data_IF_734008627804
#
_entry.id   IF_734008627804
#
_cell.length_a   1.000
_cell.length_b   1.000
_cell.length_c   1.000
_cell.angle_alpha   90.00
_cell.angle_beta   90.00
_cell.angle_gamma   90.00
#
_symmetry.space_group_name_H-M   'P 1'
#
loop_
_entity.id
_entity.type
_entity.pdbx_description
1 polymer ?
#
# COMPACT_ATOMS: atom_id res chain seq x y z
N UNK A 1 10.88 -3.97 18.26
CA UNK A 1 12.63 -3.82 18.18
C UNK A 1 13.51 -4.14 19.19
N UNK A 2 14.44 -4.39 18.69
CA UNK A 2 15.79 -4.58 20.02
C UNK A 2 16.56 -3.24 19.98
N UNK A 3 16.91 -2.62 21.39
CA UNK A 3 17.28 -1.41 21.19
C UNK A 3 19.09 -1.69 20.96
N UNK A 4 20.07 -1.19 20.23
CA UNK A 4 21.23 -1.72 20.07
C UNK A 4 22.09 -0.79 20.98
N UNK A 5 23.29 -1.77 21.31
CA UNK A 5 24.30 -1.27 22.53
C UNK A 5 24.61 0.11 23.16
N UNK A 6 24.86 0.81 21.61
CA UNK A 6 24.91 2.21 21.95
C UNK A 6 24.18 3.47 21.06
N UNK A 7 22.86 3.02 21.01
CA UNK A 7 21.69 3.38 20.65
C UNK A 7 21.57 4.62 21.72
N UNK A 8 21.44 6.16 21.11
CA UNK A 8 21.67 7.21 22.30
C UNK A 8 20.00 7.53 22.47
N UNK A 9 19.50 8.07 23.18
CA UNK A 9 17.92 8.04 23.70
C UNK A 9 17.26 8.81 22.44
N UNK A 10 17.66 9.81 22.21
CA UNK A 10 17.04 10.65 20.79
C UNK A 10 17.08 9.72 19.81
N UNK A 11 18.28 8.89 18.82
CA UNK A 11 18.03 8.23 18.12
C UNK A 11 17.20 6.85 18.15
N UNK A 12 17.09 6.24 19.47
CA UNK A 12 16.33 5.43 20.03
C UNK A 12 14.71 5.86 19.72
N UNK A 13 14.14 6.85 19.81
CA UNK A 13 13.37 7.76 19.52
C UNK A 13 12.52 7.52 17.99
N UNK A 14 13.74 8.00 17.22
CA UNK A 14 13.68 8.49 15.67
C UNK A 14 13.53 7.11 14.86
N UNK A 15 14.05 5.64 15.26
CA UNK A 15 14.33 4.33 14.89
C UNK A 15 12.68 4.30 15.29
N UNK A 16 12.34 3.73 16.46
CA UNK A 16 11.49 3.16 17.12
C UNK A 16 9.62 4.35 16.20
N UNK A 17 9.64 5.47 16.13
CA UNK A 17 9.12 5.92 15.18
C UNK A 17 8.80 5.42 13.79
N UNK A 18 10.10 5.02 13.06
CA UNK A 18 10.25 4.17 11.54
C UNK A 18 9.88 3.07 12.24
N UNK A 19 9.94 2.56 13.09
CA UNK A 19 9.69 1.07 13.09
C UNK A 19 7.97 0.33 13.11
N UNK A 20 7.12 1.63 13.19
CA UNK A 20 5.55 1.76 13.73
C UNK A 20 5.15 1.04 12.08
N UNK A 21 5.83 0.93 11.15
CA UNK A 21 5.08 0.35 9.85
C UNK A 21 5.41 -1.16 9.97
N UNK A 22 6.43 -1.43 10.96
CA UNK A 22 6.84 -3.21 11.12
C UNK A 22 5.60 -3.58 11.74
N UNK A 23 5.45 -2.90 13.47
CA UNK A 23 4.27 -3.41 13.81
C UNK A 23 3.30 -3.53 13.20
N UNK A 24 2.55 -2.41 12.41
CA UNK A 24 1.60 -2.58 11.79
C UNK A 24 1.03 -3.69 10.73
N UNK A 25 2.80 -3.87 9.62
CA UNK A 25 2.69 -4.77 8.75
C UNK A 25 2.16 -6.00 9.92
N UNK A 26 3.06 -6.44 10.79
CA UNK A 26 3.33 -8.05 11.49
C UNK A 26 1.80 -8.17 11.88
N UNK A 27 1.04 -7.15 12.92
CA UNK A 27 -0.26 -6.99 12.80
C UNK A 27 -1.47 -7.72 11.51
N UNK A 28 -0.78 -7.70 10.76
CA UNK A 28 -2.01 -7.77 9.20
C UNK A 28 -0.90 -8.60 8.02
N UNK A 29 0.06 -9.16 8.56
CA UNK A 29 1.12 -10.00 7.77
C UNK A 29 -0.22 -11.25 7.18
N UNK A 30 -0.47 -11.82 8.24
CA UNK A 30 -1.65 -13.26 7.59
C UNK A 30 -2.42 -12.79 6.57
N UNK A 31 -2.86 -11.49 6.40
CA UNK A 31 -4.06 -11.18 5.37
C UNK A 31 -3.34 -10.78 3.81
N UNK A 32 -2.18 -10.26 4.05
CA UNK A 32 -1.43 -10.21 2.89
C UNK A 32 -0.39 -11.29 2.36
N UNK A 33 -0.33 -12.41 3.38
CA UNK A 33 0.52 -13.69 2.95
C UNK A 33 -1.05 -14.21 2.29
N UNK A 34 -1.69 -14.36 2.52
CA UNK A 34 -3.07 -15.00 2.30
C UNK A 34 -3.64 -14.63 0.85
N UNK A 35 -3.57 -13.18 0.74
CA UNK A 35 -3.64 -12.42 -0.82
C UNK A 35 -2.77 -12.58 -1.67
N UNK A 36 -1.21 -12.95 -1.29
CA UNK A 36 -0.38 -13.48 -2.31
C UNK A 36 -0.51 -14.53 -2.76
N UNK A 37 -0.69 -15.44 -1.74
CA UNK A 37 -1.34 -16.87 -1.83
C UNK A 37 -2.06 -17.30 -3.08
N UNK A 38 -3.49 -15.76 -3.02
CA UNK A 38 -4.50 -16.02 -4.24
C UNK A 38 -3.42 -15.57 -5.72
N UNK A 39 -2.61 -15.13 -5.59
CA UNK A 39 -2.14 -14.94 -7.33
C UNK A 39 -2.08 -15.00 -8.06
N UNK A 40 -1.62 -17.13 -8.14
CA UNK A 40 -1.53 -17.77 -9.59
C UNK A 40 -2.85 -18.33 -9.57
N UNK A 41 -4.20 -18.43 -8.50
CA UNK A 41 -5.36 -18.89 -8.78
C UNK A 41 -6.04 -17.92 -9.22
N UNK A 42 -5.82 -16.21 -9.24
CA UNK A 42 -6.51 -14.89 -9.80
C UNK A 42 -5.93 -15.16 -11.18
N UNK A 43 -4.97 -15.26 -11.83
CA UNK A 43 -4.61 -15.46 -12.80
C UNK A 43 -4.68 -16.72 -13.74
N UNK A 44 -5.05 -18.17 -13.18
CA UNK A 44 -5.54 -19.02 -13.81
C UNK A 44 -7.39 -18.50 -14.28
N UNK A 45 -7.61 -17.81 -13.47
CA UNK A 45 -8.88 -17.74 -13.39
C UNK A 45 -9.63 -16.35 -14.28
N UNK A 46 -8.75 -15.29 -14.01
CA UNK A 46 -9.38 -13.90 -14.26
C UNK A 46 -8.41 -13.54 -15.92
N UNK A 47 -7.16 -14.49 -16.06
CA UNK A 47 -5.95 -14.16 -17.30
C UNK A 47 -4.95 -13.85 -16.39
N UNK A 48 -3.76 -13.52 -17.57
CA UNK A 48 -2.04 -13.18 -16.73
C UNK A 48 -1.96 -12.25 -16.33
N UNK A 49 -2.78 -10.92 -17.29
CA UNK A 49 -2.57 -9.81 -16.75
C UNK A 49 -3.08 -9.38 -15.23
N UNK A 50 -4.01 -10.15 -14.32
CA UNK A 50 -4.39 -10.09 -13.00
C UNK A 50 -2.98 -9.99 -12.25
N UNK A 51 -1.51 -10.42 -12.29
CA UNK A 51 -0.79 -10.70 -11.95
C UNK A 51 -0.04 -9.19 -11.32
N UNK A 52 -0.70 -8.18 -12.29
CA UNK A 52 -0.39 -6.59 -12.34
C UNK A 52 -1.07 -5.95 -10.71
N UNK A 53 -1.91 -6.90 -10.46
CA UNK A 53 -2.54 -6.44 -9.16
C UNK A 53 -1.72 -6.39 -7.99
N UNK A 54 -1.32 -7.86 -7.83
CA UNK A 54 -0.29 -8.32 -6.76
C UNK A 54 1.13 -7.84 -7.10
N UNK A 55 1.90 -7.60 -8.35
CA UNK A 55 2.52 -6.38 -8.14
C UNK A 55 2.92 -5.40 -7.63
N UNK A 56 2.04 -4.32 -8.30
CA UNK A 56 1.80 -3.19 -7.70
C UNK A 56 1.24 -2.85 -6.29
N UNK A 57 0.59 -3.74 -5.57
CA UNK A 57 0.43 -3.84 -4.16
C UNK A 57 1.44 -4.19 -3.64
N UNK A 58 2.22 -5.11 -3.68
CA UNK A 58 3.76 -5.18 -3.13
C UNK A 58 4.66 -3.99 -3.55
N UNK A 59 4.32 -3.31 -4.23
CA UNK A 59 6.01 -2.43 -4.75
C UNK A 59 4.97 -1.17 -4.00
N UNK A 60 4.24 -0.78 -3.93
CA UNK A 60 3.09 0.21 -2.68
C UNK A 60 3.60 -0.32 -1.11
N UNK A 61 3.20 -1.40 -0.41
CA UNK A 61 3.65 -1.78 0.35
C UNK A 61 5.33 -1.75 0.63
N UNK A 62 6.19 -2.30 -0.51
CA UNK A 62 7.41 -1.91 -0.39
C UNK A 62 8.20 -0.45 -0.18
N UNK A 63 7.40 0.64 -0.75
CA UNK A 63 7.46 1.99 -0.76
C UNK A 63 7.69 2.59 0.91
N UNK A 64 6.44 2.17 1.04
CA UNK A 64 5.96 2.61 2.26
C UNK A 64 7.30 2.10 3.68
N UNK A 65 7.98 0.74 3.69
CA UNK A 65 9.01 0.23 4.27
C UNK A 65 9.96 1.15 3.97
N UNK A 66 10.87 1.53 2.66
CA UNK A 66 11.33 2.15 2.38
C UNK A 66 11.66 3.45 2.98
N UNK A 67 10.78 3.98 2.83
CA UNK A 67 10.40 5.51 3.52
C UNK A 67 10.40 5.77 4.80
N UNK A 68 9.93 4.77 5.24
CA UNK A 68 10.18 4.82 6.91
C UNK A 68 11.42 4.35 7.17
N UNK A 69 12.59 3.14 6.83
CA UNK A 69 13.70 3.12 6.83
C UNK A 69 14.47 4.63 6.24
N UNK A 70 14.58 5.06 5.66
CA UNK A 70 15.08 6.66 5.07
C UNK A 70 14.65 7.65 5.94
N UNK A 71 13.39 7.80 6.78
CA UNK A 71 12.95 8.76 7.29
C UNK A 71 13.72 8.47 9.03
N UNK A 72 13.90 7.38 9.08
CA UNK A 72 14.05 6.97 10.71
C UNK A 72 16.33 6.73 10.75
N UNK A 73 16.58 6.33 9.65
CA UNK A 73 17.57 6.60 9.86
C UNK A 73 18.63 7.37 9.45
N UNK A 74 17.80 8.43 8.15
CA UNK A 74 18.90 9.42 7.20
C UNK A 74 18.15 10.64 7.72
N UNK A 75 16.72 10.74 7.29
CA UNK A 75 16.52 12.38 7.13
C UNK A 75 16.35 13.05 8.58
N UNK A 76 15.39 12.32 9.15
CA UNK A 76 15.23 12.99 10.87
C UNK A 76 16.58 12.60 11.89
N UNK A 77 17.72 11.81 11.36
CA UNK A 77 18.96 11.51 12.29
C UNK A 77 19.72 12.57 11.98
N UNK A 78 19.57 13.71 10.66
CA UNK A 78 20.54 14.45 10.26
C UNK A 78 19.54 15.60 10.59
N UNK A 79 18.46 15.89 10.47
CA UNK A 79 18.10 17.15 11.15
C UNK A 79 18.58 17.46 12.05
N UNK A 80 18.98 19.07 11.92
CA UNK A 80 19.45 19.92 13.15
C UNK A 80 20.84 19.30 13.71
N UNK A 81 21.44 18.26 12.82
CA UNK A 81 23.05 17.45 13.85
C UNK A 81 23.92 17.92 12.93
N UNK A 82 23.75 17.80 11.17
CA UNK A 82 24.56 17.73 10.25
C UNK A 82 24.18 19.25 9.63
N UNK A 83 25.38 20.26 9.92
CA UNK A 83 25.44 21.88 9.25
C UNK A 83 25.24 21.53 7.49
N UNK A 84 24.39 21.94 6.97
CA UNK A 84 24.28 21.71 5.42
C UNK A 84 24.19 23.32 5.00
N UNK A 85 24.87 23.98 4.09
CA UNK A 85 24.56 24.99 2.91
C UNK A 85 23.01 24.86 2.91
N UNK A 86 23.10 26.31 2.01
CA UNK A 86 21.44 26.70 1.92
C UNK A 86 21.12 25.44 0.68
N UNK A 87 21.67 25.42 -0.30
CA UNK A 87 20.81 24.44 -1.64
C UNK A 87 20.99 22.92 -0.89
N UNK A 88 21.93 22.62 -0.17
CA UNK A 88 22.21 21.06 0.28
C UNK A 88 21.38 20.38 1.73
N UNK A 89 20.01 21.63 2.12
CA UNK A 89 19.24 21.64 3.24
C UNK A 89 17.86 22.21 2.35
N UNK A 90 17.86 22.62 1.40
CA UNK A 90 16.95 22.69 0.63
C UNK A 90 16.52 21.15 0.19
N UNK A 91 17.43 20.82 -0.68
CA UNK A 91 17.16 19.50 -0.97
C UNK A 91 16.88 18.00 0.20
N UNK A 92 17.74 18.02 1.06
CA UNK A 92 17.42 17.59 2.19
C UNK A 92 15.86 17.94 2.65
N UNK A 93 15.14 18.60 2.72
CA UNK A 93 14.09 18.85 3.34
C UNK A 93 13.06 18.43 1.94
N UNK A 94 13.56 18.57 0.49
CA UNK A 94 12.30 18.10 -0.17
C UNK A 94 12.29 16.71 -0.42
N UNK A 95 13.51 15.98 -0.42
CA UNK A 95 13.68 14.62 -0.20
C UNK A 95 12.64 13.83 0.97
N UNK A 96 13.14 14.19 2.00
CA UNK A 96 12.52 14.15 3.41
C UNK A 96 10.72 14.03 2.72
N UNK A 97 10.55 15.38 2.92
CA UNK A 97 8.92 15.52 2.58
C UNK A 97 8.52 14.47 1.56
N UNK A 98 9.51 14.36 0.78
CA UNK A 98 8.71 13.30 -0.66
C UNK A 98 8.37 11.42 0.57
N UNK A 99 9.52 11.53 1.38
CA UNK A 99 9.58 10.27 2.53
C UNK A 99 8.41 10.49 3.25
N UNK A 100 7.86 11.10 3.83
CA UNK A 100 6.99 11.65 4.74
C UNK A 100 5.65 11.53 3.96
N UNK A 101 5.38 12.00 2.46
CA UNK A 101 4.34 11.76 2.32
C UNK A 101 3.60 10.18 1.86
N UNK A 102 4.61 9.05 1.46
CA UNK A 102 4.61 7.79 1.31
C UNK A 102 4.59 7.50 2.91
N UNK A 103 5.24 8.12 3.71
CA UNK A 103 5.35 6.97 5.16
C UNK A 103 3.90 7.44 6.03
N UNK A 104 2.95 8.89 5.65
CA UNK A 104 1.98 9.38 6.57
C UNK A 104 1.09 8.94 5.44
N UNK A 105 -0.17 8.78 5.91
CA UNK A 105 -1.50 8.77 5.15
C UNK A 105 -2.20 10.53 5.57
N UNK A 106 -1.78 10.89 4.76
CA UNK A 106 -2.22 12.62 4.88
C UNK A 106 -3.80 13.04 4.91
N UNK A 107 -4.40 11.71 4.44
CA UNK A 107 -5.78 11.60 4.39
C UNK A 107 -6.86 12.99 3.49
N UNK A 108 -5.66 13.26 2.21
CA UNK A 108 -6.28 13.82 1.34
C UNK A 108 -5.86 13.75 0.45
N UNK A 109 -6.82 14.30 -0.94
CA UNK A 109 -6.96 13.63 -2.39
C UNK A 109 -5.89 12.90 -3.19
N UNK A 110 -4.65 14.32 -2.89
CA UNK A 110 -3.69 14.58 -3.40
C UNK A 110 -2.40 13.51 -3.20
N UNK A 111 -3.15 12.58 -1.75
CA UNK A 111 -2.27 11.20 -0.96
C UNK A 111 -1.73 9.91 -2.00
N UNK A 112 -0.11 9.77 -2.46
CA UNK A 112 0.27 8.98 -4.00
C UNK A 112 -0.27 7.61 -3.50
N UNK A 113 0.10 6.73 -1.84
CA UNK A 113 -0.09 5.84 -1.70
C UNK A 113 -1.87 5.42 -1.71
N UNK A 114 -2.62 6.18 -0.91
CA UNK A 114 -4.12 6.20 -1.11
C UNK A 114 -4.28 6.13 -2.72
N UNK A 115 -3.87 6.91 -3.74
CA UNK A 115 -4.42 7.19 -5.17
C UNK A 115 -3.75 6.04 -5.45
N UNK A 116 -2.84 5.15 -5.63
CA UNK A 116 -2.23 3.57 -6.00
C UNK A 116 -3.03 2.75 -5.25
N UNK A 117 -3.55 2.20 -4.46
CA UNK A 117 -4.25 1.83 -3.53
C UNK A 117 -5.51 1.48 -3.96
N UNK A 118 -6.48 2.55 -4.56
CA UNK A 118 -7.46 3.00 -5.00
C UNK A 118 -7.45 2.37 -6.47
N UNK A 119 -6.30 2.42 -7.33
CA UNK A 119 -6.49 2.38 -8.27
C UNK A 119 -6.19 0.50 -8.38
N UNK A 120 -5.64 -0.07 -7.44
CA UNK A 120 -5.22 -0.94 -7.54
C UNK A 120 -6.38 -2.15 -7.00
N UNK A 121 -7.31 -1.43 -6.33
CA UNK A 121 -8.70 -1.97 -5.59
C UNK A 121 -9.61 -1.97 -7.25
N UNK A 122 -9.97 -0.95 -7.82
CA UNK A 122 -10.58 -0.45 -8.98
C UNK A 122 -10.10 -1.85 -10.50
N UNK A 123 -9.23 -1.82 -10.22
CA UNK A 123 -8.26 -3.21 -10.81
C UNK A 123 -8.79 -4.76 -10.80
N UNK A 124 -8.89 -4.61 -9.58
CA UNK A 124 -9.28 -6.09 -8.86
C UNK A 124 -10.61 -6.22 -8.96
N UNK A 125 -11.54 -5.25 -8.51
CA UNK A 125 -13.05 -4.94 -8.30
C UNK A 125 -13.52 -5.19 -10.04
N UNK A 126 -12.74 -4.52 -11.23
CA UNK A 126 -13.07 -4.54 -12.42
C UNK A 126 -12.77 -6.16 -12.93
N UNK A 127 -11.64 -6.89 -12.23
CA UNK A 127 -11.52 -8.41 -13.18
C UNK A 127 -12.28 -9.45 -12.56
N UNK A 128 -13.16 -8.99 -11.08
CA UNK A 128 -14.34 -9.71 -10.32
C UNK A 128 -15.34 -9.33 -10.58
N UNK A 129 -15.15 -8.48 -10.98
CA UNK A 129 -16.99 -8.06 -11.44
C UNK A 129 -18.03 -8.99 -12.02
N UNK A 130 -17.86 -9.70 -13.03
CA UNK A 130 -18.37 -10.61 -13.95
C UNK A 130 -18.83 -11.81 -12.69
N UNK A 131 -18.15 -12.34 -11.36
CA UNK A 131 -18.41 -12.70 -10.46
C UNK A 131 -19.67 -12.71 -9.64
N UNK A 132 -19.70 -11.62 -9.70
CA UNK A 132 -21.05 -10.95 -8.81
C UNK A 132 -21.86 -10.53 -9.43
N UNK A 133 -21.99 -10.03 -10.81
CA UNK A 133 -22.90 -9.79 -11.55
C UNK A 133 -23.92 -12.03 -12.05
N UNK A 134 -24.87 -11.29 -11.19
CA UNK A 134 -26.09 -12.78 -11.44
C UNK A 134 -26.31 -12.99 -12.95
N UNK A 135 -26.42 -14.57 -12.74
CA UNK A 135 -26.33 -14.95 -14.33
C UNK A 135 -27.59 -14.86 -14.78
N UNK A 136 -28.51 -14.00 -14.27
CA UNK A 136 -30.20 -14.27 -14.57
C UNK A 136 -30.61 -13.05 -15.25
N UNK A 137 -29.47 -12.14 -16.36
CA UNK A 137 -30.57 -11.55 -17.20
C UNK A 137 -31.28 -12.48 -18.18
N UNK A 138 -30.80 -13.26 -18.43
CA UNK A 138 -31.67 -14.90 -19.65
C UNK A 138 -32.89 -15.19 -18.65
N UNK A 139 -32.88 -16.06 -17.26
CA UNK A 139 -33.91 -16.49 -16.21
C UNK A 139 -34.90 -15.33 -16.46
N UNK A 140 -34.69 -14.31 -15.38
CA UNK A 140 -35.75 -13.15 -15.40
C UNK A 140 -36.26 -12.94 -16.76
N UNK A 141 -36.07 -12.77 -18.19
CA UNK A 141 -36.95 -12.85 -19.50
C UNK A 141 -37.44 -13.72 -19.69
N UNK A 142 -37.04 -15.08 -19.36
CA UNK A 142 -37.76 -16.73 -19.34
C UNK A 142 -39.14 -16.52 -18.59
N UNK A 143 -39.06 -16.38 -17.42
CA UNK A 143 -39.61 -16.33 -16.56
C UNK A 143 -40.58 -15.68 -16.30
N UNK A 144 -40.19 -14.32 -17.19
CA UNK A 144 -41.70 -13.50 -16.79
C UNK A 144 -42.53 -13.33 -18.21
N UNK A 145 -41.71 -14.08 -19.13
CA UNK A 145 -42.63 -14.33 -20.24
C UNK A 145 -43.74 -15.44 -20.02
N UNK A 146 -43.58 -16.16 -19.17
CA UNK A 146 -44.43 -17.20 -18.87
C UNK A 146 -45.16 -17.11 -18.31
N UNK A 147 -45.11 -16.31 -17.26
CA UNK A 147 -46.17 -15.74 -16.62
C UNK A 147 -46.85 -14.54 -16.86
N UNK A 148 -47.01 -14.47 -17.65
CA UNK A 148 -47.94 -13.29 -18.97
C UNK A 148 -48.47 -14.14 -19.69
N UNK A 149 -48.51 -15.06 -19.76
CA UNK A 149 -49.49 -15.78 -20.94
C UNK A 149 -50.46 -17.01 -19.32
N UNK A 150 -50.67 -16.79 -18.86
CA UNK A 150 -51.65 -17.62 -17.88
C UNK A 150 -52.71 -17.06 -17.45
#
# INVERSE_FOLDING_TARGET
RKKGEYELSDETELLNRGYIVYERYEKKKDVLIKFNTLKYKVMAAFGPDTEKIFIDCNKTLNSIFISARMLATYYWKRQGRVPMDGDQFQKHLDEMQKHEGIFWDMMNETDEIRNKLELIQEQLDKSTKSCFEEPMKTYSIFTKKWFTKG
#
